data_IF_316731796617
#
_entry.id   IF_316731796617
#
_cell.length_a   1.000
_cell.length_b   1.000
_cell.length_c   1.000
_cell.angle_alpha   90.00
_cell.angle_beta   90.00
_cell.angle_gamma   90.00
#
_symmetry.space_group_name_H-M   'P 1'
#
loop_
_entity.id
_entity.type
_entity.pdbx_description
1 polymer ?
#
# COMPACT_ATOMS: atom_id res chain seq x y z
N UNK A 1 -69.29 40.80 -17.24
CA UNK A 1 -68.77 39.84 -17.46
C UNK A 1 -67.07 39.81 -17.08
N UNK A 2 -66.67 39.53 -16.20
CA UNK A 2 -65.34 39.63 -15.66
C UNK A 2 -64.44 38.37 -15.62
N UNK A 3 -63.08 38.59 -17.09
CA UNK A 3 -61.94 37.55 -17.54
C UNK A 3 -61.16 37.61 -15.77
N UNK A 4 -61.20 36.46 -15.15
CA UNK A 4 -59.95 36.18 -14.92
C UNK A 4 -59.05 34.98 -15.34
N UNK A 5 -57.93 35.83 -15.90
CA UNK A 5 -56.80 35.15 -16.61
C UNK A 5 -55.81 34.63 -15.13
N UNK A 6 -55.77 33.35 -15.22
CA UNK A 6 -55.16 32.30 -14.11
C UNK A 6 -53.80 32.39 -14.60
N UNK A 7 -52.59 33.37 -13.86
CA UNK A 7 -51.04 33.41 -14.60
C UNK A 7 -50.39 32.01 -13.33
N UNK A 8 -50.72 31.25 -14.55
CA UNK A 8 -50.06 29.82 -14.00
C UNK A 8 -48.10 30.12 -14.34
N UNK A 9 -47.53 30.44 -13.12
CA UNK A 9 -46.06 30.70 -12.66
C UNK A 9 -45.86 29.14 -12.60
N UNK A 10 -45.08 28.52 -13.75
CA UNK A 10 -44.07 27.81 -13.92
C UNK A 10 -42.52 27.39 -12.84
N UNK A 11 -42.99 27.57 -11.70
CA UNK A 11 -41.05 27.98 -11.18
C UNK A 11 -40.52 26.71 -11.98
N UNK A 12 -39.83 26.66 -12.33
CA UNK A 12 -38.97 25.70 -13.09
C UNK A 12 -37.22 25.79 -12.03
N UNK A 13 -37.64 24.65 -11.11
CA UNK A 13 -36.73 24.23 -10.00
C UNK A 13 -35.53 23.50 -11.00
N UNK A 14 -34.43 25.06 -11.31
CA UNK A 14 -33.34 24.55 -12.04
C UNK A 14 -32.42 23.69 -10.74
N UNK A 15 -32.86 22.17 -11.22
CA UNK A 15 -31.49 21.10 -10.43
C UNK A 15 -30.17 21.34 -11.05
N UNK A 16 -29.58 22.12 -10.51
CA UNK A 16 -28.17 21.74 -10.93
C UNK A 16 -27.39 20.42 -10.16
N UNK A 17 -26.86 19.94 -11.60
CA UNK A 17 -26.44 18.46 -11.55
C UNK A 17 -25.29 18.66 -10.28
N UNK A 18 -25.03 18.62 -8.94
CA UNK A 18 -24.10 18.85 -8.12
C UNK A 18 -23.13 17.65 -8.41
N UNK A 19 -21.99 18.28 -8.89
CA UNK A 19 -20.66 17.33 -9.55
C UNK A 19 -20.01 16.51 -7.95
N UNK A 20 -20.89 15.88 -7.78
CA UNK A 20 -19.91 14.61 -7.17
C UNK A 20 -18.55 14.09 -7.67
N UNK A 21 -17.95 14.81 -7.68
CA UNK A 21 -16.47 14.38 -8.03
C UNK A 21 -16.17 12.95 -7.59
N UNK A 22 -15.83 12.04 -8.09
CA UNK A 22 -16.27 11.12 -7.71
C UNK A 22 -14.47 10.90 -7.41
N UNK A 23 -14.18 10.66 -6.26
CA UNK A 23 -12.62 10.76 -6.05
C UNK A 23 -12.10 9.32 -5.73
N UNK A 24 -11.76 8.76 -7.24
CA UNK A 24 -11.54 7.31 -7.44
C UNK A 24 -10.67 6.82 -6.12
N UNK A 25 -11.07 5.37 -5.61
CA UNK A 25 -10.20 5.08 -4.34
C UNK A 25 -8.27 5.34 -4.70
N UNK A 26 -8.39 5.10 -6.19
CA UNK A 26 -7.08 4.96 -6.72
C UNK A 26 -6.57 6.68 -6.76
N UNK A 27 -7.27 7.58 -6.59
CA UNK A 27 -6.59 8.97 -6.60
C UNK A 27 -6.43 9.38 -5.24
N UNK A 28 -7.08 8.89 -3.79
CA UNK A 28 -7.00 8.90 -2.82
C UNK A 28 -5.72 8.04 -2.24
N UNK A 29 -5.35 7.00 -2.52
CA UNK A 29 -4.50 6.30 -2.36
C UNK A 29 -2.99 6.44 -2.82
N UNK A 30 -3.27 7.17 -4.12
CA UNK A 30 -1.85 8.34 -4.58
C UNK A 30 -1.65 9.03 -4.02
N UNK A 31 -2.51 9.92 -3.72
CA UNK A 31 -2.11 11.42 -2.69
C UNK A 31 -1.85 10.51 -1.27
N UNK A 32 -1.79 9.72 -0.88
CA UNK A 32 -1.75 8.85 0.37
C UNK A 32 -0.55 8.48 0.40
N UNK A 33 0.04 7.65 -0.75
CA UNK A 33 1.43 7.30 -1.00
C UNK A 33 2.18 8.87 -1.44
N UNK A 34 1.96 9.47 -2.36
CA UNK A 34 2.56 10.76 -2.34
C UNK A 34 3.22 11.79 -0.87
N UNK A 35 2.34 11.48 0.06
CA UNK A 35 2.70 12.29 1.81
C UNK A 35 3.84 11.29 2.59
N UNK A 36 3.84 9.89 2.27
CA UNK A 36 4.81 9.59 3.03
C UNK A 36 6.46 9.33 2.17
N UNK A 37 7.15 9.23 3.03
CA UNK A 37 8.44 9.79 2.46
C UNK A 37 8.64 8.07 1.72
N UNK A 38 8.51 8.67 0.35
CA UNK A 38 9.40 7.70 -1.21
C UNK A 38 10.14 7.05 -0.73
N UNK A 39 11.31 7.48 0.29
CA UNK A 39 12.72 6.20 0.64
C UNK A 39 12.78 6.47 1.80
N UNK A 40 12.87 5.03 2.76
CA UNK A 40 12.89 5.02 3.86
C UNK A 40 14.18 3.93 4.42
N UNK A 41 15.00 4.00 5.08
CA UNK A 41 16.24 3.14 5.69
C UNK A 41 15.68 2.20 6.57
N UNK A 42 16.42 1.68 7.28
CA UNK A 42 16.08 0.64 8.19
C UNK A 42 16.71 -0.46 7.81
N UNK A 43 16.13 -1.32 9.33
CA UNK A 43 16.47 -2.83 8.85
C UNK A 43 15.13 -4.04 8.67
N UNK A 44 15.72 -4.69 7.59
CA UNK A 44 14.93 -5.37 7.21
C UNK A 44 15.32 -7.12 7.54
N UNK A 45 13.96 -7.67 8.31
CA UNK A 45 14.14 -9.43 8.78
C UNK A 45 13.28 -9.75 7.51
N UNK A 46 12.57 -11.14 7.89
CA UNK A 46 12.00 -12.07 6.80
C UNK A 46 11.15 -13.00 7.82
N UNK A 47 10.29 -13.53 7.67
CA UNK A 47 9.40 -14.35 8.46
C UNK A 47 9.54 -15.73 8.88
N UNK A 48 9.71 -15.96 10.19
CA UNK A 48 10.21 -17.94 10.41
C UNK A 48 8.86 -18.65 9.48
N UNK A 49 9.15 -19.93 8.90
CA UNK A 49 8.54 -20.34 8.14
C UNK A 49 6.91 -20.86 9.17
N UNK A 50 7.32 -20.97 10.62
CA UNK A 50 6.06 -21.32 11.22
C UNK A 50 5.02 -20.13 11.12
N UNK A 51 5.19 -19.56 10.15
CA UNK A 51 4.20 -18.34 9.58
C UNK A 51 3.53 -19.12 8.42
N UNK A 52 3.63 -19.86 7.28
CA UNK A 52 3.22 -20.33 6.49
C UNK A 52 1.79 -20.82 6.43
N UNK A 53 0.53 -19.92 5.57
CA UNK A 53 -0.83 -20.61 5.85
C UNK A 53 -1.01 -19.94 6.72
N UNK A 54 -0.76 -18.73 7.54
CA UNK A 54 -1.11 -18.34 8.70
C UNK A 54 -2.24 -16.70 7.95
N UNK A 55 -3.09 -15.76 8.03
CA UNK A 55 -3.76 -15.15 7.81
C UNK A 55 -3.00 -13.93 8.12
N UNK A 56 -2.75 -13.03 7.09
CA UNK A 56 -1.76 -11.24 7.19
C UNK A 56 -2.90 -10.52 7.79
N UNK A 57 -2.23 -9.39 8.02
CA UNK A 57 -3.53 -8.36 8.22
C UNK A 57 -4.25 -7.36 7.30
N UNK A 58 -3.72 -7.80 6.15
CA UNK A 58 -4.24 -7.82 5.11
C UNK A 58 -5.42 -8.59 4.59
N UNK A 59 -5.59 -9.66 5.06
CA UNK A 59 -6.56 -10.74 5.19
C UNK A 59 -6.51 -12.03 4.17
N UNK A 60 -4.59 -11.58 3.01
CA UNK A 60 -4.34 -12.57 2.67
C UNK A 60 -3.39 -13.99 3.40
N UNK A 61 -3.60 -14.73 2.68
CA UNK A 61 -2.73 -16.05 3.39
C UNK A 61 -1.70 -15.61 3.01
N UNK A 62 -0.35 -15.95 3.86
CA UNK A 62 1.20 -15.54 3.55
C UNK A 62 1.30 -17.00 3.37
N UNK A 63 2.33 -16.44 2.11
CA UNK A 63 2.85 -17.68 1.29
C UNK A 63 4.34 -17.02 1.00
N UNK A 64 4.92 -18.50 1.37
CA UNK A 64 6.91 -17.80 1.74
C UNK A 64 7.07 -17.98 0.30
N UNK A 65 6.79 -18.72 -0.90
CA UNK A 65 7.61 -18.32 -1.99
C UNK A 65 6.55 -16.76 -3.02
N UNK A 66 6.28 -16.01 -1.92
CA UNK A 66 5.51 -14.83 -2.69
C UNK A 66 6.53 -13.89 -2.35
N UNK A 67 6.44 -12.70 -3.48
CA UNK A 67 7.58 -11.71 -3.01
C UNK A 67 6.26 -10.11 -2.27
N UNK A 68 6.38 -10.72 -0.95
CA UNK A 68 5.36 -9.65 0.01
C UNK A 68 6.43 -9.46 1.05
N UNK A 69 5.84 -8.50 2.04
CA UNK A 69 6.25 -8.13 3.24
C UNK A 69 5.38 -7.07 4.20
N UNK A 70 5.84 -7.32 5.33
CA UNK A 70 5.03 -6.75 6.16
C UNK A 70 5.71 -4.79 6.49
N UNK A 71 5.27 -3.75 6.88
CA UNK A 71 5.19 -2.84 7.21
C UNK A 71 4.17 -1.62 7.97
N UNK A 72 4.81 -1.15 8.94
CA UNK A 72 3.54 -0.19 9.52
C UNK A 72 3.03 0.64 9.41
N UNK A 73 3.57 1.46 8.47
CA UNK A 73 2.74 2.98 8.00
C UNK A 73 2.03 2.85 6.45
N UNK A 74 3.30 1.69 5.59
CA UNK A 74 2.54 2.05 3.79
C UNK A 74 1.51 1.38 3.97
N UNK A 75 0.01 1.82 3.21
CA UNK A 75 -1.20 1.06 2.72
C UNK A 75 -0.48 -0.31 1.85
N UNK A 76 -1.89 -1.28 2.50
CA UNK A 76 -1.58 -2.86 1.72
C UNK A 76 -2.07 -2.65 0.05
N UNK A 77 -1.75 -3.07 -0.36
CA UNK A 77 -0.89 -3.75 -1.55
C UNK A 77 -0.10 -2.26 -2.27
N UNK A 78 0.53 -1.84 -1.24
CA UNK A 78 1.57 -0.77 -1.77
C UNK A 78 3.02 -1.39 -2.23
N UNK A 79 3.90 -1.56 -3.35
CA UNK A 79 4.72 -1.80 -4.16
C UNK A 79 5.89 -1.13 -3.81
N UNK A 80 7.26 -1.86 -3.40
CA UNK A 80 8.24 -0.98 -2.99
C UNK A 80 9.68 -1.64 -3.38
N UNK A 81 10.56 -1.30 -3.62
CA UNK A 81 12.21 -1.57 -3.79
C UNK A 81 12.64 -1.35 -2.35
N UNK A 82 13.02 -2.96 -1.95
CA UNK A 82 13.84 -3.22 -1.34
C UNK A 82 15.68 -3.57 -1.41
N UNK A 83 16.03 -2.38 -1.22
CA UNK A 83 17.70 -2.41 -1.42
C UNK A 83 18.41 -2.69 -0.49
N UNK A 84 19.73 -4.24 -0.35
CA UNK A 84 20.53 -4.10 0.67
C UNK A 84 21.91 -2.96 0.28
N UNK A 85 21.94 -2.43 1.31
CA UNK A 85 23.12 -1.24 1.25
C UNK A 85 24.17 -1.90 0.92
N UNK A 86 24.42 -2.93 1.80
CA UNK A 86 26.11 -4.01 1.91
C UNK A 86 26.40 -4.59 -0.03
N UNK A 87 25.07 -4.80 -0.18
CA UNK A 87 25.21 -5.69 -1.45
C UNK A 87 24.64 -4.91 -2.74
N UNK A 88 23.86 -3.96 -2.94
CA UNK A 88 23.31 -3.38 -3.66
C UNK A 88 22.33 -3.78 -3.73
N UNK A 89 22.20 -5.58 -4.14
CA UNK A 89 20.76 -6.01 -3.90
C UNK A 89 19.72 -5.53 -4.02
N UNK A 90 18.80 -6.04 -4.73
CA UNK A 90 17.44 -5.56 -4.56
C UNK A 90 16.46 -6.50 -4.72
N UNK A 91 14.88 -6.35 -4.32
CA UNK A 91 13.57 -6.72 -4.56
C UNK A 91 12.89 -6.32 -4.72
N UNK A 92 11.81 -6.70 -5.42
CA UNK A 92 9.80 -5.56 -4.98
C UNK A 92 9.53 -6.46 -4.68
N UNK A 93 8.65 -6.15 -3.53
CA UNK A 93 7.68 -6.51 -3.35
C UNK A 93 5.84 -5.88 -3.00
N UNK A 94 4.89 -6.85 -2.60
CA UNK A 94 4.07 -6.15 -2.23
C UNK A 94 4.21 -6.32 -0.51
N UNK A 95 3.68 -5.09 -0.19
CA UNK A 95 2.91 -4.71 1.46
C UNK A 95 1.71 -5.47 1.71
N UNK A 96 1.60 -6.48 2.13
CA UNK A 96 0.34 -6.91 2.75
C UNK A 96 0.22 -7.59 4.12
N UNK A 97 0.92 -7.02 4.98
CA UNK A 97 1.48 -7.25 6.04
C UNK A 97 1.67 -6.01 7.19
N UNK A 98 0.94 -6.09 8.73
CA UNK A 98 2.37 -5.54 9.75
C UNK A 98 3.06 -6.01 10.82
N UNK A 99 4.23 -5.37 10.95
CA UNK A 99 4.89 -5.58 12.01
C UNK A 99 4.21 -5.54 13.36
N UNK A 100 4.56 -6.93 14.13
CA UNK A 100 4.14 -6.13 15.70
C UNK A 100 4.35 -4.93 16.06
N UNK A 101 3.55 -4.01 17.23
CA UNK A 101 4.09 -3.11 17.36
C UNK A 101 5.49 -2.56 18.17
N UNK A 102 5.55 -3.27 18.98
CA UNK A 102 6.91 -3.75 19.25
C UNK A 102 7.91 -4.08 18.49
N UNK A 103 7.75 -3.84 17.33
CA UNK A 103 9.12 -4.35 16.50
C UNK A 103 9.40 -3.08 15.86
N UNK A 104 10.75 -2.72 16.04
CA UNK A 104 11.63 -1.44 15.78
C UNK A 104 12.05 -1.51 14.26
N UNK A 105 11.88 -2.83 13.42
CA UNK A 105 12.68 -3.10 12.40
C UNK A 105 11.65 -2.01 11.21
N UNK A 106 12.29 -1.88 10.26
CA UNK A 106 11.47 -1.12 9.03
C UNK A 106 10.44 -2.28 8.02
N UNK A 107 11.00 -3.45 7.98
CA UNK A 107 10.14 -4.27 6.85
C UNK A 107 10.77 -5.79 7.40
N UNK A 108 9.63 -6.63 7.64
CA UNK A 108 9.82 -8.14 7.24
C UNK A 108 9.32 -8.82 6.06
N UNK A 109 10.65 -9.56 6.01
CA UNK A 109 10.24 -10.06 4.28
C UNK A 109 10.02 -11.12 3.81
N UNK A 110 9.31 -12.05 2.89
CA UNK A 110 8.86 -13.33 3.08
C UNK A 110 10.12 -13.93 2.63
N UNK A 111 10.13 -15.29 2.82
CA UNK A 111 11.75 -16.15 2.42
C UNK A 111 11.98 -15.98 1.27
N UNK A 112 11.13 -16.02 0.23
CA UNK A 112 11.63 -15.96 -0.98
C UNK A 112 12.21 -14.73 -1.56
N UNK A 113 11.77 -13.42 -0.77
CA UNK A 113 12.03 -12.45 -0.92
C UNK A 113 13.57 -12.15 -0.32
N UNK A 114 13.78 -12.54 0.87
CA UNK A 114 14.67 -12.42 1.73
C UNK A 114 15.78 -13.31 1.01
N UNK A 115 15.49 -14.56 0.36
CA UNK A 115 16.50 -15.06 -0.36
C UNK A 115 16.91 -14.35 -1.43
N UNK A 116 16.10 -13.65 -2.08
CA UNK A 116 16.89 -13.00 -3.39
C UNK A 116 17.61 -11.63 -3.10
N UNK A 117 17.14 -11.38 -2.10
CA UNK A 117 17.86 -9.97 -1.40
C UNK A 117 19.13 -10.62 -0.70
N UNK A 118 19.74 -11.70 -0.30
CA UNK A 118 20.51 -12.43 -0.25
C UNK A 118 21.15 -12.33 1.54
N UNK A 119 19.54 -12.29 2.21
CA UNK A 119 19.68 -11.90 3.66
C UNK A 119 19.41 -13.53 4.55
N UNK A 120 18.98 -14.37 3.56
CA UNK A 120 18.70 -15.64 4.59
C UNK A 120 19.91 -15.93 5.90
N UNK A 121 21.39 -16.11 5.36
CA UNK A 121 21.94 -16.59 6.38
C UNK A 121 22.48 -15.40 7.35
N UNK A 122 22.46 -14.40 7.36
CA UNK A 122 22.70 -13.02 7.96
C UNK A 122 21.33 -12.91 9.21
N UNK A 123 20.47 -13.39 8.40
CA UNK A 123 18.96 -12.90 9.15
C UNK A 123 18.21 -11.43 9.41
N UNK A 124 19.23 -10.91 9.21
CA UNK A 124 19.13 -9.29 9.19
C UNK A 124 19.74 -8.04 8.32
N UNK A 125 19.40 -7.46 7.98
CA UNK A 125 20.56 -6.21 6.99
C UNK A 125 19.61 -4.84 6.87
N UNK A 126 20.91 -4.09 6.56
CA UNK A 126 20.57 -2.50 6.55
C UNK A 126 19.86 -2.52 5.41
N UNK A 127 18.79 -1.94 5.40
CA UNK A 127 17.86 -1.78 3.57
C UNK A 127 17.89 -0.21 3.57
N UNK A 128 17.71 0.14 1.99
CA UNK A 128 17.03 1.46 2.07
C UNK A 128 15.59 0.65 1.12
N UNK A 129 14.53 1.29 1.59
CA UNK A 129 13.08 1.24 1.14
C UNK A 129 12.92 2.24 -0.12
N UNK A 130 12.15 1.86 -1.14
CA UNK A 130 11.57 2.81 -2.03
C UNK A 130 10.64 2.54 -2.66
N UNK A 131 9.27 3.31 -2.79
CA UNK A 131 8.02 3.40 -2.58
C UNK A 131 7.69 3.22 -4.26
N UNK A 132 6.80 2.51 -5.06
CA UNK A 132 7.16 2.07 -6.71
C UNK A 132 5.41 2.93 -6.65
N UNK A 133 5.27 3.85 -7.60
CA UNK A 133 4.04 4.41 -8.02
C UNK A 133 3.14 3.47 -9.08
N UNK A 134 3.71 2.05 -9.25
CA UNK A 134 2.69 1.05 -9.76
C UNK A 134 3.39 -0.28 -9.53
N UNK A 135 2.89 -1.22 -9.94
CA UNK A 135 3.06 -2.41 -9.80
C UNK A 135 4.41 -2.90 -10.92
N UNK A 136 5.57 -3.77 -10.60
CA UNK A 136 6.61 -3.83 -11.30
C UNK A 136 5.75 -4.85 -12.90
N UNK A 137 5.97 -4.57 -14.10
CA UNK A 137 5.95 -5.08 -14.92
C UNK A 137 6.11 -6.82 -14.99
#
# INVERSE_FOLDING_TARGET
>A
MKNYILFLFFLIISISPCFATEFSIDTVRKLRVKNLDSTQYGIASYYHSKFQGRQTASGEIYNEDLMTGAHNSLPFNTWVKVTHLKTGKSVIIKINDRLHYKNTRLVDLSKSAAAKLGILKAGLARVKLEVLESPPE
#
